data_IF_091748304431
#
_entry.id   IF_091748304431
#
_cell.length_a   1.000
_cell.length_b   1.000
_cell.length_c   1.000
_cell.angle_alpha   90.00
_cell.angle_beta   90.00
_cell.angle_gamma   90.00
#
_symmetry.space_group_name_H-M   'P 1'
#
loop_
_entity.id
_entity.type
_entity.pdbx_description
1 polymer ?
#
# COMPACT_ATOMS: atom_id res chain seq x y z
N UNK A 1 16.26 -36.31 4.49
CA UNK A 1 14.82 -35.53 4.04
C UNK A 1 13.89 -36.05 4.83
N UNK A 2 13.57 -36.92 5.63
CA UNK A 2 12.77 -37.53 6.63
C UNK A 2 12.10 -36.74 7.44
N UNK A 3 13.14 -35.39 8.29
CA UNK A 3 13.41 -35.10 9.23
C UNK A 3 12.37 -33.39 8.51
N UNK A 4 12.67 -32.74 7.44
CA UNK A 4 11.76 -31.90 7.26
C UNK A 4 10.51 -32.11 6.59
N UNK A 5 10.40 -33.19 6.02
CA UNK A 5 8.75 -33.96 5.62
C UNK A 5 7.88 -33.92 7.08
N UNK A 6 8.51 -34.30 7.90
CA UNK A 6 7.88 -34.33 9.77
C UNK A 6 7.06 -32.93 9.86
N UNK A 7 8.49 -32.08 9.63
CA UNK A 7 8.22 -31.11 9.83
C UNK A 7 7.48 -30.19 9.26
N UNK A 8 7.27 -30.25 8.14
CA UNK A 8 6.11 -29.91 7.00
C UNK A 8 5.12 -30.28 7.33
N UNK A 9 4.51 -31.57 7.38
CA UNK A 9 3.24 -32.45 7.65
C UNK A 9 3.19 -31.93 9.36
N UNK A 10 3.52 -31.58 10.19
CA UNK A 10 3.66 -31.31 11.79
C UNK A 10 2.80 -29.31 11.23
N UNK A 11 3.39 -28.91 10.32
CA UNK A 11 3.00 -27.15 10.10
C UNK A 11 2.20 -26.90 9.55
N UNK A 12 1.75 -28.20 8.57
CA UNK A 12 0.27 -28.00 7.63
C UNK A 12 -0.61 -28.81 8.42
N UNK A 13 -0.77 -29.17 9.45
CA UNK A 13 -1.74 -29.81 10.11
C UNK A 13 -2.22 -29.21 11.41
N UNK A 14 -1.23 -28.11 12.40
CA UNK A 14 -1.50 -27.15 12.42
C UNK A 14 -2.37 -25.80 12.38
N UNK A 15 -1.57 -25.69 10.81
CA UNK A 15 -2.51 -24.69 10.14
C UNK A 15 -3.60 -24.90 9.86
N UNK A 16 -4.09 -26.54 9.54
CA UNK A 16 -4.98 -27.09 9.39
C UNK A 16 -6.28 -26.55 10.71
N UNK A 17 -5.78 -26.91 11.65
CA UNK A 17 -6.51 -27.16 12.83
C UNK A 17 -6.72 -25.43 13.25
N UNK A 18 -5.62 -24.51 13.00
CA UNK A 18 -6.05 -22.85 12.83
C UNK A 18 -7.39 -22.74 12.08
N UNK A 19 -7.42 -23.16 11.22
CA UNK A 19 -8.80 -23.01 9.72
C UNK A 19 -9.95 -23.61 10.27
N UNK A 20 -9.29 -24.49 11.09
CA UNK A 20 -10.93 -25.55 10.98
C UNK A 20 -11.45 -25.42 12.22
N UNK A 21 -10.50 -24.09 13.28
CA UNK A 21 -11.11 -23.71 14.98
C UNK A 21 -11.54 -22.03 14.17
N UNK A 22 -11.24 -21.39 13.25
CA UNK A 22 -11.64 -19.83 13.17
C UNK A 22 -12.40 -20.13 11.82
N UNK A 23 -12.49 -20.77 10.64
CA UNK A 23 -13.31 -20.59 10.03
C UNK A 23 -14.35 -21.76 9.02
N UNK A 24 -13.65 -23.07 10.25
CA UNK A 24 -14.51 -23.84 9.78
C UNK A 24 -14.31 -25.05 8.94
N UNK A 25 -14.57 -26.31 8.57
CA UNK A 25 -14.21 -27.29 8.15
C UNK A 25 -14.34 -27.21 6.58
N UNK A 26 -15.36 -26.21 6.06
CA UNK A 26 -15.41 -25.95 4.21
C UNK A 26 -13.83 -25.61 4.23
N UNK A 27 -12.86 -24.59 4.43
CA UNK A 27 -11.92 -24.17 3.99
C UNK A 27 -10.72 -25.02 3.55
N UNK A 28 -10.94 -26.39 4.79
CA UNK A 28 -10.01 -27.05 4.13
C UNK A 28 -9.34 -27.76 3.69
N UNK A 29 -10.27 -28.48 2.52
CA UNK A 29 -9.83 -28.58 1.36
C UNK A 29 -9.38 -28.04 0.01
N UNK A 30 -9.97 -26.09 0.36
CA UNK A 30 -8.91 -25.57 -0.48
C UNK A 30 -7.75 -24.70 0.33
N UNK A 31 -7.75 -24.74 1.54
CA UNK A 31 -6.19 -24.65 2.01
C UNK A 31 -5.29 -25.64 1.57
N UNK A 32 -5.36 -27.21 1.61
CA UNK A 32 -4.98 -28.57 1.10
C UNK A 32 -4.26 -28.28 0.05
N UNK A 33 -5.30 -28.07 -1.10
CA UNK A 33 -4.70 -27.88 -2.42
C UNK A 33 -3.80 -26.76 -3.18
N UNK A 34 -4.02 -25.41 -1.65
CA UNK A 34 -3.01 -24.02 -1.86
C UNK A 34 -1.98 -24.63 -1.19
N UNK A 35 -1.88 -24.86 -0.13
CA UNK A 35 -0.67 -25.66 0.25
C UNK A 35 0.29 -26.12 -0.64
N UNK A 36 -0.61 -27.53 -1.02
CA UNK A 36 0.37 -28.88 -1.62
C UNK A 36 0.67 -27.77 -2.94
N UNK A 37 0.06 -27.10 -3.69
CA UNK A 37 1.01 -26.66 -4.77
C UNK A 37 1.78 -25.73 -4.74
N UNK A 38 1.96 -24.76 -3.54
CA UNK A 38 2.97 -23.88 -2.86
C UNK A 38 4.37 -25.07 -2.60
N UNK A 39 4.04 -26.08 -1.79
CA UNK A 39 5.09 -27.16 -1.40
C UNK A 39 5.67 -27.72 -2.93
N UNK A 40 5.06 -28.28 -3.56
CA UNK A 40 5.44 -28.88 -4.80
C UNK A 40 6.10 -27.93 -5.74
N UNK A 41 5.78 -26.52 -5.80
CA UNK A 41 6.27 -25.41 -6.19
C UNK A 41 7.96 -25.24 -5.63
N UNK A 42 7.77 -25.14 -5.14
CA UNK A 42 9.16 -24.84 -3.70
C UNK A 42 10.45 -26.08 -3.76
N UNK A 43 9.30 -27.13 -3.27
CA UNK A 43 10.37 -28.39 -4.17
C UNK A 43 10.86 -28.32 -5.27
N UNK A 44 10.08 -28.12 -6.52
CA UNK A 44 10.72 -28.28 -7.50
C UNK A 44 11.71 -26.94 -7.86
N UNK A 45 11.66 -26.29 -7.62
CA UNK A 45 12.47 -24.84 -7.39
C UNK A 45 13.89 -25.56 -6.48
N UNK A 46 14.03 -26.36 -5.43
CA UNK A 46 14.78 -26.27 -4.59
C UNK A 46 15.88 -27.32 -5.34
N UNK A 47 15.12 -28.73 -6.27
CA UNK A 47 15.60 -29.67 -6.76
C UNK A 47 16.01 -29.31 -8.13
N UNK A 48 15.18 -27.97 -9.07
CA UNK A 48 16.06 -27.70 -9.72
C UNK A 48 17.53 -26.74 -9.66
N UNK A 49 17.59 -26.04 -8.46
CA UNK A 49 18.64 -25.25 -7.95
C UNK A 49 20.01 -26.26 -7.58
N UNK A 50 19.32 -27.16 -6.51
CA UNK A 50 20.32 -28.36 -6.32
C UNK A 50 21.12 -29.08 -7.60
N UNK A 51 20.31 -29.22 -8.57
CA UNK A 51 20.67 -30.15 -9.71
C UNK A 51 21.63 -28.96 -10.46
N UNK A 52 21.60 -27.75 -10.42
CA UNK A 52 22.32 -26.68 -11.33
C UNK A 52 23.71 -26.90 -10.54
N UNK A 53 23.36 -26.38 -9.30
CA UNK A 53 24.19 -26.69 -7.99
C UNK A 53 25.24 -27.48 -8.55
N UNK A 54 25.04 -28.92 -8.33
CA UNK A 54 25.27 -30.12 -8.53
C UNK A 54 26.19 -30.43 -9.88
N UNK A 55 25.88 -29.60 -10.88
CA UNK A 55 26.33 -29.97 -11.87
C UNK A 55 27.95 -28.75 -12.71
N UNK A 56 27.37 -27.59 -11.98
CA UNK A 56 28.24 -26.18 -11.75
C UNK A 56 29.56 -26.56 -10.63
N UNK A 57 29.26 -27.61 -9.84
CA UNK A 57 30.35 -28.49 -8.30
C UNK A 57 30.92 -29.45 -9.16
N UNK A 58 30.54 -29.96 -10.39
CA UNK A 58 31.24 -30.90 -10.83
C UNK A 58 33.03 -31.06 -11.08
N UNK A 59 33.61 -31.81 -10.81
CA UNK A 59 35.48 -31.54 -10.79
C UNK A 59 35.47 -32.19 -12.16
N UNK A 60 36.21 -30.85 -13.07
CA UNK A 60 36.48 -30.90 -13.79
C UNK A 60 38.31 -31.91 -13.99
N UNK A 61 38.49 -32.83 -14.78
CA UNK A 61 39.09 -33.88 -15.12
C UNK A 61 40.86 -32.53 -14.88
N UNK A 62 40.68 -31.30 -15.51
CA UNK A 62 41.81 -30.43 -15.00
C UNK A 62 42.13 -30.27 -13.60
N UNK A 63 41.09 -30.23 -12.77
CA UNK A 63 41.12 -29.59 -11.47
C UNK A 63 41.69 -30.97 -10.43
N UNK A 64 41.37 -31.94 -10.97
CA UNK A 64 42.29 -33.10 -10.44
C UNK A 64 43.17 -33.47 -10.77
N UNK A 65 44.21 -32.95 -11.83
CA UNK A 65 45.22 -33.59 -12.53
C UNK A 65 46.27 -32.16 -11.94
N UNK A 66 45.57 -30.30 -11.28
CA UNK A 66 46.03 -29.79 -10.70
C UNK A 66 46.63 -29.92 -9.82
N UNK A 67 45.69 -30.77 -8.99
CA UNK A 67 45.35 -31.22 -7.76
C UNK A 67 44.99 -29.71 -6.67
N UNK A 68 43.66 -29.14 -7.20
CA UNK A 68 43.39 -27.75 -7.34
C UNK A 68 42.37 -28.25 -5.89
N UNK A 69 42.45 -26.92 -5.12
CA UNK A 69 40.59 -27.45 -4.11
C UNK A 69 39.51 -27.39 -5.05
N UNK A 70 38.66 -28.08 -4.53
CA UNK A 70 37.53 -29.22 -5.56
C UNK A 70 36.59 -27.95 -5.41
N UNK A 71 36.64 -27.24 -4.64
CA UNK A 71 34.92 -25.80 -4.92
C UNK A 71 35.56 -24.81 -5.36
N UNK A 72 36.44 -24.58 -6.48
CA UNK A 72 36.72 -23.29 -7.15
C UNK A 72 35.26 -22.92 -7.43
N UNK A 73 34.29 -23.48 -8.18
CA UNK A 73 32.70 -23.46 -8.78
C UNK A 73 32.16 -22.84 -8.02
N UNK A 74 32.04 -23.04 -6.73
CA UNK A 74 31.34 -22.85 -5.42
C UNK A 74 31.72 -20.98 -5.22
N UNK A 75 32.76 -20.38 -5.96
CA UNK A 75 33.49 -19.15 -5.27
C UNK A 75 32.36 -18.07 -6.62
N UNK A 76 31.96 -18.76 -7.87
CA UNK A 76 31.84 -18.24 -8.85
C UNK A 76 29.67 -18.10 -8.70
N UNK A 77 29.30 -19.08 -8.30
CA UNK A 77 27.57 -20.20 -7.96
C UNK A 77 27.34 -18.88 -6.46
N UNK A 78 28.22 -18.87 -5.10
CA UNK A 78 28.17 -18.04 -4.31
C UNK A 78 28.22 -16.26 -4.64
N UNK A 79 28.68 -15.97 -5.80
CA UNK A 79 28.55 -14.64 -5.57
C UNK A 79 27.08 -14.63 -7.11
N UNK A 80 27.12 -15.40 -7.66
CA UNK A 80 25.32 -15.55 -8.40
C UNK A 80 24.69 -15.34 -7.50
N UNK A 81 24.52 -16.37 -6.54
CA UNK A 81 23.56 -16.54 -5.48
C UNK A 81 23.12 -14.89 -4.53
N UNK A 82 24.08 -14.60 -4.25
CA UNK A 82 23.98 -13.35 -3.27
C UNK A 82 24.08 -12.63 -3.98
N UNK A 83 24.43 -12.09 -5.48
CA UNK A 83 23.19 -10.83 -6.41
C UNK A 83 22.20 -11.06 -6.55
N UNK A 84 21.93 -12.39 -7.09
CA UNK A 84 20.58 -12.44 -7.20
C UNK A 84 19.20 -11.96 -6.19
N UNK A 85 19.89 -12.86 -4.58
CA UNK A 85 19.02 -12.36 -3.44
C UNK A 85 19.11 -10.72 -3.04
N UNK A 86 20.29 -9.97 -3.46
CA UNK A 86 20.24 -9.32 -3.01
C UNK A 86 19.67 -8.11 -3.99
N UNK A 87 19.54 -8.22 -5.45
CA UNK A 87 18.66 -7.77 -6.40
C UNK A 87 17.05 -8.20 -5.89
N UNK A 88 16.65 -9.33 -5.63
CA UNK A 88 15.39 -9.71 -4.91
C UNK A 88 15.46 -8.56 -3.37
N UNK A 89 15.74 -8.67 -2.90
CA UNK A 89 15.55 -7.80 -1.60
C UNK A 89 15.54 -6.04 -2.16
N UNK A 90 16.35 -5.80 -3.05
CA UNK A 90 15.96 -4.39 -3.81
C UNK A 90 14.64 -4.17 -4.52
N UNK A 91 14.19 -4.89 -5.36
CA UNK A 91 12.59 -5.60 -6.09
C UNK A 91 11.99 -5.51 -4.87
N UNK A 92 11.48 -5.72 -4.07
CA UNK A 92 10.65 -6.30 -3.12
C UNK A 92 10.18 -4.50 -2.27
N UNK A 93 11.85 -4.61 -1.98
CA UNK A 93 11.46 -3.02 -0.87
C UNK A 93 10.65 -2.12 -0.87
N UNK A 94 10.77 -1.65 -2.34
CA UNK A 94 9.70 -0.04 -3.11
C UNK A 94 8.33 -0.63 -2.97
N UNK A 95 8.34 -2.01 -3.38
CA UNK A 95 6.41 -2.12 -3.59
C UNK A 95 5.99 -2.45 -2.37
N UNK A 96 6.98 -2.78 -1.25
CA UNK A 96 6.81 -3.19 0.34
C UNK A 96 6.03 -1.76 0.76
N UNK A 97 6.78 -1.01 1.06
CA UNK A 97 6.75 0.57 1.36
C UNK A 97 5.50 0.73 0.79
N UNK A 98 5.20 0.96 -0.38
CA UNK A 98 4.06 1.66 -1.10
C UNK A 98 2.53 0.68 -0.01
N UNK A 99 2.67 -0.16 -0.10
CA UNK A 99 1.71 -1.36 0.47
C UNK A 99 1.89 -0.75 1.95
N UNK A 100 2.99 -0.76 2.70
CA UNK A 100 3.21 -0.46 4.32
C UNK A 100 2.32 1.11 4.50
N UNK A 101 2.35 1.88 3.10
CA UNK A 101 1.65 3.35 3.50
C UNK A 101 0.50 3.46 3.08
N UNK A 102 0.21 2.72 2.38
CA UNK A 102 -1.50 2.16 2.01
C UNK A 102 -2.20 1.55 3.01
N UNK A 103 -1.80 0.27 3.86
CA UNK A 103 -2.54 -0.22 5.03
C UNK A 103 -2.09 0.77 5.99
N UNK A 104 -1.22 1.71 5.91
CA UNK A 104 -1.18 2.73 7.22
C UNK A 104 -2.15 3.47 6.92
N UNK A 105 -2.97 4.13 6.00
CA UNK A 105 -3.49 5.12 5.44
C UNK A 105 -4.61 4.43 5.50
N UNK A 106 -4.78 3.54 5.00
CA UNK A 106 -6.61 2.56 4.69
C UNK A 106 -6.60 2.38 6.89
N UNK A 107 -5.49 2.38 7.58
CA UNK A 107 -5.91 1.80 9.13
C UNK A 107 -6.28 3.22 9.35
N UNK A 108 -5.98 4.59 9.06
CA UNK A 108 -6.25 5.76 10.08
C UNK A 108 -7.58 6.09 9.17
N UNK A 109 -7.68 5.38 8.23
CA UNK A 109 -9.24 6.05 7.65
C UNK A 109 -10.36 4.89 7.90
N UNK A 110 -9.67 3.91 8.55
CA UNK A 110 -10.80 2.56 9.18
C UNK A 110 -12.01 3.46 9.86
N UNK A 111 -11.51 4.27 10.66
CA UNK A 111 -12.24 4.98 11.91
C UNK A 111 -13.67 6.13 10.97
N UNK A 112 -13.28 6.38 10.62
CA UNK A 112 -13.91 7.13 9.54
C UNK A 112 -15.17 5.88 8.44
N UNK A 113 -14.52 4.90 7.89
CA UNK A 113 -15.75 3.78 7.08
C UNK A 113 -16.33 3.38 8.57
N UNK A 114 -15.92 2.78 9.76
CA UNK A 114 -16.86 2.41 10.75
C UNK A 114 -18.15 3.02 10.91
N UNK A 115 -17.75 5.03 10.82
CA UNK A 115 -18.96 5.61 10.99
C UNK A 115 -20.01 5.55 9.83
N UNK A 116 -19.35 5.60 8.92
CA UNK A 116 -19.97 5.25 7.83
C UNK A 116 -20.66 4.34 6.91
N UNK A 117 -20.75 3.18 8.20
CA UNK A 117 -20.92 1.83 7.73
C UNK A 117 -22.48 1.45 7.93
N UNK A 118 -23.40 2.35 7.93
CA UNK A 118 -24.80 2.50 8.20
C UNK A 118 -25.43 3.74 6.45
N UNK A 119 -24.26 4.16 6.05
CA UNK A 119 -24.72 4.91 5.35
C UNK A 119 -24.23 4.02 3.66
N UNK A 120 -25.41 4.70 2.88
CA UNK A 120 -25.51 4.27 1.82
C UNK A 120 -25.47 4.85 0.42
N UNK A 121 -24.53 4.79 -0.67
CA UNK A 121 -24.91 5.63 -1.93
C UNK A 121 -25.81 5.07 -2.54
N UNK A 122 -26.05 5.74 -3.92
CA UNK A 122 -27.40 5.57 -4.79
C UNK A 122 -26.42 5.99 -5.81
N UNK A 123 -26.74 4.50 -6.79
CA UNK A 123 -26.38 4.74 -8.50
C UNK A 123 -27.21 4.50 -8.93
N UNK A 124 -27.55 5.77 -9.85
CA UNK A 124 -28.81 5.56 -10.94
C UNK A 124 -28.43 4.93 -12.34
N UNK A 125 -28.93 4.11 -12.66
CA UNK A 125 -28.55 3.92 -13.95
C UNK A 125 -29.42 4.17 -14.77
N UNK A 126 -29.17 4.97 -15.85
CA UNK A 126 -30.21 5.88 -16.48
C UNK A 126 -30.81 5.30 -17.75
N UNK A 127 -31.82 5.18 -18.15
CA UNK A 127 -33.06 4.28 -19.41
C UNK A 127 -32.71 6.01 -19.88
N UNK A 128 -33.22 5.48 -21.29
CA UNK A 128 -33.34 6.63 -22.46
C UNK A 128 -34.29 8.18 -22.18
N UNK A 129 -35.41 7.48 -21.07
CA UNK A 129 -36.42 8.88 -20.47
C UNK A 129 -35.82 9.48 -19.51
N UNK A 130 -34.77 10.86 -19.01
CA UNK A 130 -34.12 11.35 -18.42
C UNK A 130 -34.79 12.19 -17.73
N UNK A 131 -36.09 12.65 -18.10
CA UNK A 131 -36.50 14.21 -17.10
C UNK A 131 -37.16 13.29 -16.09
N UNK A 132 -37.77 12.40 -16.07
CA UNK A 132 -38.72 11.92 -15.24
C UNK A 132 -37.94 10.72 -14.29
N UNK A 133 -36.99 10.83 -14.51
CA UNK A 133 -35.87 10.18 -13.44
C UNK A 133 -35.21 10.86 -12.70
N UNK A 134 -34.99 12.07 -13.04
CA UNK A 134 -34.61 13.68 -12.08
C UNK A 134 -35.16 13.92 -10.85
N UNK A 135 -36.71 14.35 -11.56
CA UNK A 135 -37.76 14.43 -10.71
C UNK A 135 -37.80 13.46 -9.31
N UNK A 136 -38.22 11.89 -9.73
CA UNK A 136 -38.06 11.19 -8.93
C UNK A 136 -36.62 10.91 -7.94
N UNK A 137 -35.67 11.15 -8.47
CA UNK A 137 -34.34 11.32 -7.72
C UNK A 137 -33.98 12.88 -6.94
N UNK A 138 -34.56 13.42 -7.12
CA UNK A 138 -34.94 14.77 -6.17
C UNK A 138 -35.67 14.73 -5.05
N UNK A 139 -37.04 13.93 -5.63
CA UNK A 139 -38.01 13.37 -4.26
C UNK A 139 -37.40 12.46 -3.28
N UNK A 140 -36.82 11.36 -3.72
CA UNK A 140 -35.74 10.52 -2.70
C UNK A 140 -35.21 11.50 -2.29
N UNK A 141 -34.25 12.57 -2.36
CA UNK A 141 -33.08 13.36 -1.41
C UNK A 141 -34.28 14.19 -0.59
N UNK A 142 -35.14 14.58 -1.31
CA UNK A 142 -36.00 15.53 -0.22
C UNK A 142 -36.41 14.89 0.65
N UNK A 143 -37.17 13.59 0.40
CA UNK A 143 -37.80 12.65 1.41
C UNK A 143 -36.56 12.28 2.50
N UNK A 144 -35.87 11.73 2.14
CA UNK A 144 -34.94 11.76 3.00
C UNK A 144 -34.29 12.48 3.94
N UNK A 145 -33.57 13.73 3.22
CA UNK A 145 -33.49 15.20 3.78
C UNK A 145 -34.47 15.25 4.84
N UNK A 146 -35.83 15.18 4.85
CA UNK A 146 -36.90 15.87 5.72
C UNK A 146 -36.68 15.02 6.73
N UNK A 147 -36.08 13.80 6.59
CA UNK A 147 -36.27 12.89 8.13
C UNK A 147 -35.07 12.93 8.31
N UNK A 148 -33.54 13.89 8.18
CA UNK A 148 -32.49 13.96 9.07
C UNK A 148 -31.49 13.10 8.28
N UNK A 149 -31.74 12.25 6.85
CA UNK A 149 -31.25 10.78 6.96
C UNK A 149 -30.23 10.96 5.33
N UNK A 150 -30.12 12.12 4.86
CA UNK A 150 -29.36 12.29 3.50
C UNK A 150 -28.09 13.52 4.55
N UNK A 151 -26.94 13.80 2.79
CA UNK A 151 -25.86 14.09 4.13
C UNK A 151 -25.10 14.74 2.31
N UNK A 152 -24.51 16.07 2.10
CA UNK A 152 -23.80 16.27 1.21
C UNK A 152 -22.21 16.25 1.14
N UNK A 153 -21.63 15.54 0.37
CA UNK A 153 -19.83 15.91 0.60
C UNK A 153 -20.06 16.02 -1.19
N UNK A 154 -19.41 17.20 -1.32
CA UNK A 154 -18.86 17.58 -3.04
C UNK A 154 -17.08 18.03 -2.95
N UNK A 155 -16.41 17.64 -3.51
CA UNK A 155 -14.73 18.20 -3.54
C UNK A 155 -14.61 18.75 -4.52
N UNK A 156 -14.45 19.77 -5.07
CA UNK A 156 -13.60 19.90 -6.16
C UNK A 156 -11.91 20.00 -5.74
N UNK A 157 -11.40 19.47 -7.02
CA UNK A 157 -9.92 19.56 -7.16
C UNK A 157 -9.45 19.66 -8.00
N UNK A 158 -8.21 20.63 -8.51
CA UNK A 158 -7.70 21.00 -9.57
C UNK A 158 -7.01 20.50 -10.06
N UNK A 159 -8.00 19.31 -10.92
CA UNK A 159 -6.54 18.18 -11.82
C UNK A 159 -6.96 18.68 -13.12
N UNK A 160 -5.79 18.85 -13.31
CA UNK A 160 -4.88 18.08 -14.92
C UNK A 160 -4.95 16.50 -14.68
N UNK A 161 -5.38 15.85 -15.74
CA UNK A 161 -5.18 14.06 -15.94
C UNK A 161 -3.97 13.84 -15.02
N UNK A 162 -2.45 14.00 -15.01
CA UNK A 162 -1.54 14.16 -14.71
C UNK A 162 -1.33 13.64 -13.69
N UNK A 163 -2.14 14.54 -12.47
CA UNK A 163 -2.13 14.47 -11.15
C UNK A 163 -3.21 13.39 -10.01
N UNK A 164 -3.92 13.04 -10.86
CA UNK A 164 -4.71 11.91 -10.37
C UNK A 164 -4.75 10.79 -9.54
N UNK A 165 -2.72 10.63 -9.28
CA UNK A 165 -2.48 9.91 -8.82
C UNK A 165 -1.58 10.58 -7.35
N UNK A 166 -1.52 11.68 -7.27
CA UNK A 166 -1.03 12.43 -6.51
C UNK A 166 -2.01 13.25 -5.63
N UNK A 167 -3.70 13.26 -5.01
CA UNK A 167 -4.02 13.55 -3.91
C UNK A 167 -3.18 12.98 -2.56
N UNK A 168 -1.93 14.38 -1.95
CA UNK A 168 -1.78 13.82 -0.81
C UNK A 168 -2.56 14.77 -0.38
N UNK A 169 -2.40 14.48 1.32
CA UNK A 169 -3.01 14.18 2.67
C UNK A 169 -2.96 16.01 2.71
N UNK A 170 -1.70 16.70 2.00
CA UNK A 170 -1.47 18.29 2.04
C UNK A 170 -2.22 18.70 0.72
N UNK A 171 -2.34 18.49 0.19
CA UNK A 171 -3.04 18.94 -1.17
C UNK A 171 -4.19 19.44 -0.97
N UNK A 172 -4.10 20.96 -0.99
CA UNK A 172 -5.86 21.99 -0.71
C UNK A 172 -6.92 21.60 -1.83
N UNK A 173 -7.83 21.17 -0.83
CA UNK A 173 -9.43 20.97 -1.58
C UNK A 173 -10.00 21.80 -1.32
N UNK A 174 -10.97 21.93 -2.01
CA UNK A 174 -12.04 22.71 -1.79
C UNK A 174 -13.22 21.67 -1.93
N UNK A 175 -14.39 22.16 -0.89
CA UNK A 175 -15.74 21.07 -0.72
C UNK A 175 -17.18 21.61 -0.28
N UNK A 176 -18.03 21.98 -0.70
CA UNK A 176 -19.41 21.84 -0.20
C UNK A 176 -19.88 20.77 0.35
N UNK A 177 -20.53 21.18 2.00
CA UNK A 177 -21.04 19.85 2.69
C UNK A 177 -22.01 20.62 3.18
N UNK A 178 -22.89 19.37 3.51
CA UNK A 178 -23.88 19.71 4.65
C UNK A 178 -23.53 19.58 6.21
N UNK A 179 -24.32 20.24 7.38
CA UNK A 179 -23.72 19.56 8.82
C UNK A 179 -23.78 18.42 8.98
N UNK A 180 -24.74 17.39 8.33
CA UNK A 180 -25.04 15.99 8.47
C UNK A 180 -24.21 15.55 8.24
N UNK A 181 -23.09 15.88 6.86
CA UNK A 181 -21.76 15.34 6.75
C UNK A 181 -20.89 15.51 7.88
N UNK A 182 -20.61 16.17 8.23
CA UNK A 182 -19.58 16.83 9.03
C UNK A 182 -19.84 16.06 10.54
N UNK A 183 -21.34 15.78 10.84
CA UNK A 183 -21.58 14.99 11.85
C UNK A 183 -21.38 13.42 11.70
N UNK A 184 -21.79 12.73 11.00
CA UNK A 184 -21.43 11.74 10.14
C UNK A 184 -19.77 11.37 10.21
N UNK A 185 -18.84 12.01 9.84
CA UNK A 185 -17.63 12.01 9.89
C UNK A 185 -16.88 12.68 11.24
N UNK A 186 -17.93 12.81 11.95
CA UNK A 186 -17.18 13.56 13.76
C UNK A 186 -16.15 14.42 13.79
N UNK A 187 -16.93 15.67 12.60
CA UNK A 187 -15.92 16.79 13.16
C UNK A 187 -17.03 18.22 13.02
N UNK A 188 -16.72 18.56 14.06
CA UNK A 188 -17.62 19.94 14.62
C UNK A 188 -16.33 21.29 14.28
N UNK A 189 -16.83 21.84 12.91
CA UNK A 189 -15.92 22.93 12.85
C UNK A 189 -15.87 23.73 13.42
N UNK A 190 -16.81 24.27 14.21
CA UNK A 190 -16.86 25.29 15.54
C UNK A 190 -16.01 25.10 16.56
N UNK A 191 -15.80 23.98 17.10
CA UNK A 191 -15.15 23.24 18.21
C UNK A 191 -13.51 22.56 17.30
N UNK A 192 -13.30 22.05 16.57
CA UNK A 192 -12.28 21.55 16.10
C UNK A 192 -11.37 22.62 16.07
N UNK A 193 -10.06 21.98 16.60
CA UNK A 193 -8.59 23.02 16.73
C UNK A 193 -8.29 22.54 15.55
N UNK A 194 -7.65 23.95 14.89
CA UNK A 194 -7.27 23.64 13.18
C UNK A 194 -8.31 23.97 12.16
N UNK A 195 -9.63 24.00 12.87
CA UNK A 195 -10.85 24.56 11.27
C UNK A 195 -11.22 25.87 12.11
N UNK A 196 -10.71 26.91 10.95
CA UNK A 196 -11.25 28.01 11.45
C UNK A 196 -12.42 28.78 10.78
N UNK A 197 -13.23 29.77 11.20
CA UNK A 197 -14.61 30.55 10.65
C UNK A 197 -13.87 31.48 9.86
N UNK A 198 -14.30 31.99 8.06
CA UNK A 198 -13.78 33.17 7.64
C UNK A 198 -15.11 33.46 7.09
N UNK A 199 -14.94 34.51 6.71
CA UNK A 199 -15.79 35.46 5.63
C UNK A 199 -15.54 34.89 4.44
N UNK A 200 -16.71 35.34 3.42
CA UNK A 200 -16.51 35.00 2.14
C UNK A 200 -15.77 36.08 0.86
N UNK A 201 -15.60 36.76 1.45
CA UNK A 201 -14.28 37.82 1.12
C UNK A 201 -12.66 37.00 1.29
N UNK A 202 -12.97 36.30 2.42
CA UNK A 202 -11.81 35.54 2.62
C UNK A 202 -11.44 34.44 2.19
N UNK A 203 -12.12 33.84 0.94
CA UNK A 203 -12.54 32.77 0.47
C UNK A 203 -11.38 32.43 -0.83
N UNK A 204 -10.58 31.76 -0.74
CA UNK A 204 -9.64 31.66 -2.45
C UNK A 204 -10.67 31.95 -3.57
N UNK A 205 -9.62 31.61 -4.75
CA UNK A 205 -10.40 31.96 -5.89
C UNK A 205 -11.24 30.97 -6.54
N UNK A 206 -10.87 29.69 -5.39
CA UNK A 206 -11.83 28.66 -6.14
C UNK A 206 -13.03 28.35 -5.50
N UNK A 207 -12.99 28.60 -4.12
CA UNK A 207 -14.14 28.84 -3.17
C UNK A 207 -15.01 29.60 -3.51
N UNK A 208 -14.41 30.73 -3.99
CA UNK A 208 -15.76 31.89 -4.39
C UNK A 208 -16.12 31.63 -5.82
N UNK A 209 -15.27 31.00 -6.95
CA UNK A 209 -16.01 30.78 -7.73
C UNK A 209 -17.00 29.75 -7.73
N UNK A 210 -16.76 28.59 -6.68
CA UNK A 210 -17.96 28.08 -6.19
C UNK A 210 -19.32 28.22 -5.63
N UNK A 211 -19.01 29.58 -4.90
CA UNK A 211 -20.11 29.99 -3.92
C UNK A 211 -20.88 30.80 -5.77
N UNK A 212 -19.80 31.56 -6.20
CA UNK A 212 -20.60 31.90 -7.47
C UNK A 212 -21.76 30.87 -8.30
N UNK A 213 -21.07 29.84 -8.49
CA UNK A 213 -21.66 28.73 -9.30
C UNK A 213 -23.21 28.55 -8.17
N UNK A 214 -23.65 28.88 -7.42
CA UNK A 214 -24.76 29.14 -6.88
C UNK A 214 -26.11 29.35 -7.12
N UNK A 215 -25.87 30.31 -7.92
CA UNK A 215 -27.00 30.57 -8.65
C UNK A 215 -27.44 29.68 -10.18
N UNK A 216 -26.58 29.34 -10.52
CA UNK A 216 -26.73 27.98 -11.51
C UNK A 216 -27.22 26.85 -11.10
N UNK A 217 -26.87 26.66 -9.45
CA UNK A 217 -27.29 25.05 -8.78
C UNK A 217 -28.58 25.03 -8.17
N UNK A 218 -28.43 26.45 -7.68
CA UNK A 218 -29.94 26.62 -6.83
C UNK A 218 -31.13 26.66 -7.93
N UNK A 219 -32.72 26.37 -7.25
CA UNK A 219 -33.60 26.22 -8.14
C UNK A 219 -34.18 27.37 -8.50
N UNK A 220 -33.63 28.46 -7.71
CA UNK A 220 -34.19 29.56 -8.20
C UNK A 220 -33.48 31.00 -7.90
N UNK A 221 -33.38 32.35 -8.09
CA UNK A 221 -32.47 33.38 -7.69
C UNK A 221 -32.34 33.41 -6.08
N UNK A 222 -33.84 33.28 -5.25
CA UNK A 222 -33.80 33.51 -3.76
C UNK A 222 -33.36 32.40 -3.05
N UNK A 223 -33.67 31.41 -3.57
CA UNK A 223 -32.49 30.27 -3.06
C UNK A 223 -31.03 30.22 -2.91
N UNK A 224 -31.02 30.66 -4.29
CA UNK A 224 -28.86 30.49 -4.43
C UNK A 224 -28.70 32.05 -3.73
N UNK A 225 -29.51 33.13 -2.95
CA UNK A 225 -28.47 33.85 -2.15
C UNK A 225 -29.16 33.62 -0.94
N UNK A 226 -30.29 32.58 -0.53
CA UNK A 226 -30.62 32.24 0.93
C UNK A 226 -29.08 31.29 0.95
N UNK A 227 -29.06 30.26 0.13
CA UNK A 227 -27.98 29.20 -0.02
C UNK A 227 -26.29 29.99 0.21
N UNK A 228 -25.81 31.41 -0.53
CA UNK A 228 -24.96 32.26 0.19
C UNK A 228 -25.19 32.75 1.20
N UNK A 229 -26.02 33.32 1.83
CA UNK A 229 -26.31 33.91 3.20
C UNK A 229 -26.49 33.21 4.22
N UNK A 230 -26.84 31.47 4.32
CA UNK A 230 -26.80 31.15 5.11
C UNK A 230 -25.51 29.75 5.39
N UNK A 231 -24.89 30.13 3.93
CA UNK A 231 -23.61 29.16 4.20
C UNK A 231 -22.80 29.68 5.22
N UNK A 232 -21.89 28.76 5.59
CA UNK A 232 -20.91 28.90 7.00
C UNK A 232 -19.43 28.69 5.61
N UNK A 233 -18.66 29.18 6.20
CA UNK A 233 -16.74 28.67 5.23
C UNK A 233 -16.13 28.78 6.29
N UNK A 234 -15.39 28.10 6.32
CA UNK A 234 -14.29 27.67 7.05
C UNK A 234 -13.12 27.08 6.50
N UNK A 235 -11.42 27.74 6.55
CA UNK A 235 -10.68 27.27 6.50
C UNK A 235 -9.84 25.84 7.41
N UNK A 236 -9.35 24.78 6.62
CA UNK A 236 -8.78 24.06 7.62
C UNK A 236 -7.02 24.03 7.63
N UNK A 237 -6.26 24.18 8.44
CA UNK A 237 -4.80 23.49 8.58
C UNK A 237 -4.20 22.97 9.05
N UNK A 238 -3.83 21.87 9.10
CA UNK A 238 -3.66 20.79 9.76
C UNK A 238 -4.09 19.74 10.37
N UNK A 239 -5.80 19.78 10.42
CA UNK A 239 -6.75 18.47 10.66
C UNK A 239 -7.26 17.84 9.54
N UNK A 240 -7.31 16.36 9.61
CA UNK A 240 -7.31 15.92 8.42
C UNK A 240 -9.05 15.66 8.24
N UNK A 241 -9.94 16.65 6.91
CA UNK A 241 -11.21 16.05 7.19
C UNK A 241 -11.68 15.52 6.07
N UNK A 242 -12.62 14.09 6.52
CA UNK A 242 -13.18 13.28 5.43
C UNK A 242 -13.88 14.11 4.70
N UNK A 243 -13.63 14.20 3.19
CA UNK A 243 -14.55 14.56 2.23
C UNK A 243 -15.06 13.51 0.80
N UNK A 244 -15.63 13.39 0.06
CA UNK A 244 -16.23 12.59 -0.98
C UNK A 244 -15.51 13.40 -1.86
N UNK A 245 -14.47 13.00 -3.08
CA UNK A 245 -14.19 13.54 -3.81
C UNK A 245 -15.73 13.85 -5.22
N UNK A 246 -15.82 14.67 -5.99
CA UNK A 246 -16.61 15.60 -6.70
C UNK A 246 -16.84 14.46 -7.65
N UNK A 247 -17.75 14.01 -8.51
CA UNK A 247 -18.25 13.07 -9.24
C UNK A 247 -17.66 11.39 -9.04
N UNK A 248 -17.59 11.37 -7.82
CA UNK A 248 -17.06 9.72 -7.53
C UNK A 248 -17.10 9.45 -6.18
N UNK A 249 -17.36 8.39 -5.53
CA UNK A 249 -17.29 7.70 -4.08
C UNK A 249 -16.13 7.39 -3.46
N UNK A 250 -14.75 8.35 -4.30
CA UNK A 250 -13.19 8.19 -3.38
C UNK A 250 -13.73 9.23 -2.47
N UNK A 251 -12.91 8.69 -1.28
CA UNK A 251 -12.83 9.28 0.02
C UNK A 251 -11.49 9.79 -0.24
N UNK A 252 -11.14 11.70 -0.18
CA UNK A 252 -10.34 12.94 0.33
C UNK A 252 -10.07 13.05 1.82
N UNK A 253 -8.48 12.37 2.27
CA UNK A 253 -8.49 12.83 3.32
C UNK A 253 -7.16 13.93 3.67
N UNK A 254 -7.73 15.41 3.47
CA UNK A 254 -7.04 16.47 3.06
C UNK A 254 -6.71 17.35 4.65
N UNK A 255 -5.41 17.59 5.03
CA UNK A 255 -5.01 18.52 6.20
C UNK A 255 -5.33 20.07 5.67
N UNK A 256 -6.25 20.13 4.50
CA UNK A 256 -6.05 21.56 3.85
C UNK A 256 -6.97 21.37 3.16
N UNK A 257 -8.12 22.13 3.97
CA UNK A 257 -9.30 22.39 2.89
C UNK A 257 -10.13 23.69 3.15
N UNK A 258 -10.72 23.92 2.44
CA UNK A 258 -11.77 25.27 2.44
C UNK A 258 -13.14 24.52 2.44
N UNK A 259 -13.53 24.20 3.18
CA UNK A 259 -15.28 24.03 3.88
C UNK A 259 -16.29 25.02 3.81
N UNK A 260 -17.39 25.18 2.67
CA UNK A 260 -18.36 25.78 2.28
C UNK A 260 -19.61 24.65 3.16
N UNK A 261 -20.33 25.14 4.35
CA UNK A 261 -21.32 24.32 4.75
C UNK A 261 -22.29 24.94 4.57
N UNK A 262 -22.67 24.02 3.92
CA UNK A 262 -24.27 24.76 3.55
C UNK A 262 -25.53 24.18 4.32
N UNK A 263 -26.79 25.32 4.00
CA UNK A 263 -28.09 24.80 5.40
C UNK A 263 -28.45 23.47 5.31
N UNK A 264 -29.32 23.39 3.99
CA UNK A 264 -30.07 21.65 3.57
C UNK A 264 -29.58 22.14 1.77
N UNK A 265 -29.97 20.57 1.45
CA UNK A 265 -30.34 20.26 0.57
C UNK A 265 -31.46 21.05 -0.34
N UNK A 266 -31.76 21.31 0.14
CA UNK A 266 -33.28 22.08 -0.60
C UNK A 266 -33.38 23.34 -1.30
N UNK A 267 -32.51 23.45 -1.13
CA UNK A 267 -32.27 24.96 -1.99
C UNK A 267 -31.51 25.05 -2.94
N UNK A 268 -30.71 23.56 -3.33
CA UNK A 268 -30.46 23.26 -5.01
C UNK A 268 -31.92 22.84 -6.28
N UNK A 269 -31.21 22.78 -7.17
CA UNK A 269 -31.96 22.59 -8.49
C UNK A 269 -32.00 20.87 -8.75
N UNK A 270 -33.15 20.72 -8.40
CA UNK A 270 -33.35 18.98 -8.66
C UNK A 270 -32.43 18.16 -10.21
N UNK A 271 -32.42 18.92 -11.22
CA UNK A 271 -31.37 18.81 -12.27
C UNK A 271 -30.00 19.14 -12.60
N UNK A 272 -30.61 20.44 -12.14
CA UNK A 272 -28.90 21.14 -12.09
C UNK A 272 -27.99 20.68 -10.88
N UNK A 273 -28.20 20.32 -10.05
CA UNK A 273 -26.85 19.67 -8.92
C UNK A 273 -28.00 18.89 -8.04
N UNK A 274 -28.70 18.51 -7.61
CA UNK A 274 -29.36 17.13 -6.83
C UNK A 274 -29.21 16.14 -6.75
N UNK A 275 -29.37 15.65 -8.78
CA UNK A 275 -29.81 14.41 -9.20
C UNK A 275 -27.94 13.56 -10.00
N UNK A 276 -26.99 14.81 -10.38
CA UNK A 276 -25.99 14.53 -10.75
C UNK A 276 -25.06 14.40 -9.48
N UNK A 277 -25.55 15.04 -8.20
CA UNK A 277 -24.30 14.80 -6.85
C UNK A 277 -24.92 13.40 -6.46
N UNK A 278 -26.17 12.98 -6.98
CA UNK A 278 -26.65 12.12 -6.18
C UNK A 278 -26.00 11.19 -6.91
N UNK A 279 -26.27 10.94 -8.23
CA UNK A 279 -25.96 9.74 -9.18
C UNK A 279 -24.44 9.52 -9.33
N UNK A 280 -23.54 10.48 -8.63
CA UNK A 280 -22.08 10.25 -8.69
C UNK A 280 -21.57 10.17 -7.32
N UNK A 281 -22.79 10.12 -6.17
CA UNK A 281 -22.74 9.51 -5.30
C UNK A 281 -21.89 10.44 -4.03
N UNK A 282 -22.23 11.67 -4.26
CA UNK A 282 -21.34 12.82 -3.40
C UNK A 282 -23.29 13.18 -2.51
N UNK A 283 -24.09 12.38 -2.57
CA UNK A 283 -25.10 12.39 -1.47
C UNK A 283 -25.09 11.22 -1.08
N UNK A 284 -24.86 11.12 0.35
CA UNK A 284 -25.40 10.00 0.88
C UNK A 284 -26.22 9.71 1.78
N UNK A 285 -26.95 8.57 2.00
CA UNK A 285 -28.18 8.53 2.58
C UNK A 285 -27.91 7.38 3.81
N UNK A 286 -28.71 7.70 4.94
CA UNK A 286 -28.53 6.99 5.77
C UNK A 286 -29.82 5.41 5.98
N UNK A 287 -28.97 4.33 6.26
CA UNK A 287 -30.11 3.50 6.62
C UNK A 287 -29.94 2.62 4.97
N UNK A 288 -29.88 1.07 4.64
CA UNK A 288 -29.87 0.87 3.00
C UNK A 288 -31.68 0.50 3.12
N UNK A 289 -32.36 -0.16 3.81
CA UNK A 289 -33.78 -0.37 3.39
C UNK A 289 -34.87 0.57 3.91
N UNK A 290 -34.76 1.83 4.01
CA UNK A 290 -35.02 2.93 4.26
C UNK A 290 -34.75 3.48 3.48
N UNK A 291 -33.50 3.86 2.37
CA UNK A 291 -33.25 4.48 0.81
C UNK A 291 -33.78 3.57 0.38
N UNK A 292 -34.13 2.14 -0.04
CA UNK A 292 -34.70 1.00 -0.51
C UNK A 292 -36.14 1.67 -0.97
N UNK A 293 -37.05 1.56 0.52
CA UNK A 293 -38.30 1.53 0.31
C UNK A 293 -38.60 3.04 -0.41
N UNK A 294 -38.03 4.04 0.54
CA UNK A 294 -38.14 5.46 -0.06
C UNK A 294 -37.90 5.60 -1.57
N UNK A 295 -37.09 4.82 -2.29
CA UNK A 295 -36.35 5.13 -3.81
C UNK A 295 -37.61 3.80 -4.46
N UNK A 296 -38.14 2.99 -3.34
CA UNK A 296 -39.40 2.13 -4.63
C UNK A 296 -40.69 3.05 -4.52
N UNK A 297 -41.14 3.93 -3.68
CA UNK A 297 -42.33 4.79 -3.45
C UNK A 297 -42.09 5.81 -4.49
N UNK A 298 -41.05 6.31 -5.02
CA UNK A 298 -40.21 7.28 -5.80
C UNK A 298 -40.39 6.84 -7.18
N UNK A 299 -40.51 5.35 -7.53
CA UNK A 299 -41.00 4.60 -8.76
C UNK A 299 -39.41 4.49 -9.23
N UNK A 300 -38.38 4.30 -8.76
CA UNK A 300 -36.79 4.34 -8.60
C UNK A 300 -36.26 2.90 -8.17
N UNK A 301 -37.44 1.54 -7.60
CA UNK A 301 -36.56 0.35 -7.52
C UNK A 301 -35.79 -0.13 -8.28
N UNK A 302 -35.96 -0.25 -9.46
CA UNK A 302 -35.91 -0.97 -10.45
C UNK A 302 -34.46 -0.03 -11.32
N UNK A 303 -34.24 1.02 -10.87
CA UNK A 303 -33.32 1.75 -11.67
C UNK A 303 -32.88 2.39 -11.08
N UNK A 304 -32.31 2.13 -9.81
CA UNK A 304 -31.18 2.75 -8.84
C UNK A 304 -30.98 1.08 -8.21
N UNK A 305 -29.50 1.52 -7.92
CA UNK A 305 -28.78 0.75 -6.95
C UNK A 305 -28.22 0.99 -6.10
N UNK A 306 -28.61 0.74 -4.32
CA UNK A 306 -28.11 1.35 -3.03
C UNK A 306 -27.04 0.19 -2.66
N UNK A 307 -26.36 1.23 -2.42
CA UNK A 307 -25.12 0.02 -1.65
C UNK A 307 -24.23 1.36 -0.68
N UNK A 308 -24.18 0.22 0.05
CA UNK A 308 -23.32 0.83 1.44
C UNK A 308 -21.81 1.49 0.95
N UNK A 309 -21.71 2.83 1.17
CA UNK A 309 -20.47 3.45 1.18
C UNK A 309 -18.99 2.71 1.59
N UNK A 310 -19.28 2.13 2.58
CA UNK A 310 -18.31 1.73 3.55
C UNK A 310 -17.26 0.19 3.20
N UNK A 311 -18.85 -0.68 2.72
CA UNK A 311 -18.03 -2.12 2.42
C UNK A 311 -17.19 -2.28 1.74
N UNK A 312 -16.92 -1.31 0.11
CA UNK A 312 -15.90 -1.63 -0.75
C UNK A 312 -14.74 -0.57 0.17
N UNK A 313 -14.49 0.13 0.72
CA UNK A 313 -13.48 0.50 1.39
C UNK A 313 -12.89 -0.18 2.46
N UNK A 314 -13.71 -0.69 3.46
CA UNK A 314 -13.39 -1.71 4.27
C UNK A 314 -12.93 -3.23 3.38
N UNK A 315 -13.60 -3.40 2.77
CA UNK A 315 -12.83 -4.55 2.37
C UNK A 315 -10.96 -4.22 1.85
N UNK A 316 -11.45 -3.24 0.67
CA UNK A 316 -9.95 -2.62 0.20
C UNK A 316 -8.49 -2.54 0.97
N UNK A 317 -9.32 -2.28 2.54
CA UNK A 317 -8.20 -2.25 4.03
C UNK A 317 -8.11 -3.12 4.51
N UNK A 318 -8.99 -4.17 4.21
CA UNK A 318 -8.28 -5.52 4.56
C UNK A 318 -7.44 -5.88 3.86
N UNK A 319 -8.21 -5.76 2.27
CA UNK A 319 -6.88 -6.66 1.06
C UNK A 319 -5.82 -5.98 1.51
N UNK A 320 -5.39 -4.15 1.94
CA UNK A 320 -4.42 -3.83 1.73
C UNK A 320 -3.40 -4.36 3.29
N UNK A 321 -3.94 -4.35 4.16
CA UNK A 321 -3.21 -4.45 5.34
C UNK A 321 -2.92 -6.44 5.39
N UNK A 322 -3.37 -7.11 4.55
CA UNK A 322 -3.17 -8.91 3.70
C UNK A 322 -1.77 -8.64 3.33
N UNK A 323 -1.70 -7.72 2.19
CA UNK A 323 -0.72 -7.31 1.24
C UNK A 323 0.54 -7.22 2.53
N UNK A 324 0.29 -5.94 2.94
CA UNK A 324 1.62 -5.32 3.91
C UNK A 324 1.86 -6.34 4.51
N UNK A 325 1.78 -7.18 5.41
CA UNK A 325 1.66 -8.40 6.31
C UNK A 325 2.30 -9.32 5.62
N UNK A 326 2.03 -10.07 4.54
CA UNK A 326 2.51 -10.66 3.06
C UNK A 326 3.98 -10.44 2.90
N UNK A 327 4.55 -8.73 2.51
CA UNK A 327 5.41 -8.14 2.42
C UNK A 327 6.33 -7.75 3.16
N UNK A 328 6.09 -7.69 4.20
CA UNK A 328 6.72 -7.73 5.60
C UNK A 328 7.34 -8.93 5.74
N UNK A 329 6.50 -10.20 6.18
CA UNK A 329 6.90 -11.25 5.77
C UNK A 329 8.14 -11.96 4.61
N UNK A 330 7.89 -11.39 3.95
CA UNK A 330 8.78 -11.47 2.65
C UNK A 330 9.96 -10.86 2.72
N UNK A 331 10.05 -9.88 2.83
CA UNK A 331 11.63 -8.76 3.44
C UNK A 331 11.95 -9.59 4.38
N UNK A 332 11.08 -10.11 5.31
CA UNK A 332 11.99 -10.53 6.69
C UNK A 332 12.88 -11.78 6.03
N UNK A 333 12.04 -12.66 5.21
CA UNK A 333 12.54 -14.11 4.96
C UNK A 333 13.73 -13.74 3.86
N UNK A 334 13.56 -12.13 3.26
CA UNK A 334 14.39 -12.02 1.60
C UNK A 334 15.79 -11.57 2.63
N UNK A 335 15.89 -11.44 3.78
CA UNK A 335 16.88 -10.51 4.60
C UNK A 335 17.38 -11.53 5.46
N UNK A 336 16.58 -12.46 5.86
CA UNK A 336 17.30 -14.14 6.48
C UNK A 336 18.38 -14.68 5.34
N UNK A 337 17.99 -14.67 4.32
CA UNK A 337 18.42 -15.00 2.94
C UNK A 337 19.60 -14.69 3.08
N UNK A 338 19.74 -13.12 2.32
CA UNK A 338 20.82 -12.53 2.30
C UNK A 338 21.67 -12.59 3.53
N UNK A 339 21.33 -12.52 4.83
CA UNK A 339 22.14 -12.81 5.93
C UNK A 339 22.61 -14.12 5.46
N UNK A 340 22.53 -15.29 5.39
CA UNK A 340 22.61 -16.37 5.40
C UNK A 340 23.94 -16.96 4.06
N UNK A 341 23.41 -15.87 2.94
CA UNK A 341 24.01 -16.18 1.60
C UNK A 341 25.59 -15.26 2.09
N UNK A 342 25.30 -13.80 2.50
CA UNK A 342 26.28 -13.15 3.17
C UNK A 342 27.47 -13.65 3.85
N UNK A 343 26.82 -14.48 4.47
CA UNK A 343 28.14 -15.35 5.80
C UNK A 343 28.68 -16.74 5.26
N UNK A 344 27.72 -17.81 4.36
CA UNK A 344 28.25 -18.82 3.79
C UNK A 344 29.34 -18.33 3.11
N UNK A 345 28.70 -17.38 1.92
CA UNK A 345 29.68 -17.09 0.65
C UNK A 345 31.18 -16.54 1.50
N UNK A 346 31.14 -15.83 2.37
CA UNK A 346 32.42 -15.53 2.90
C UNK A 346 33.01 -16.17 3.85
N UNK A 347 33.11 -17.49 3.94
CA UNK A 347 33.16 -18.42 4.80
C UNK A 347 33.71 -19.52 3.58
N UNK A 348 33.44 -20.07 2.69
CA UNK A 348 33.33 -20.35 1.28
C UNK A 348 34.93 -19.89 1.11
N UNK A 349 34.83 -18.22 0.69
CA UNK A 349 35.78 -18.14 0.20
C UNK A 349 37.22 -17.90 1.13
N UNK A 350 37.00 -17.27 2.89
CA UNK A 350 38.32 -17.56 3.48
C UNK A 350 38.78 -19.16 3.58
N UNK A 351 37.84 -20.51 3.26
CA UNK A 351 38.24 -21.52 3.40
C UNK A 351 38.76 -21.78 2.29
N UNK A 352 38.74 -21.67 1.18
CA UNK A 352 39.39 -21.31 -0.27
C UNK A 352 40.38 -20.88 -0.69
N UNK A 353 40.54 -19.71 -0.12
CA UNK A 353 41.85 -18.83 0.05
C UNK A 353 43.09 -19.12 1.29
N UNK A 354 42.16 -19.61 2.27
CA UNK A 354 43.23 -20.24 3.66
C UNK A 354 44.35 -20.39 3.07
N UNK A 355 44.84 -21.35 2.16
CA UNK A 355 46.33 -21.40 1.93
C UNK A 355 47.12 -20.40 1.53
N UNK A 356 46.75 -18.86 0.58
CA UNK A 356 47.20 -18.11 0.53
C UNK A 356 47.06 -16.90 0.89
N UNK A 357 45.98 -17.01 2.20
CA UNK A 357 45.76 -15.77 3.03
C UNK A 357 47.08 -16.31 4.41
N UNK A 358 46.49 -17.50 4.80
CA UNK A 358 47.21 -17.94 6.28
C UNK A 358 49.06 -17.23 6.37
N UNK A 359 50.00 -17.57 4.81
CA UNK A 359 51.23 -17.18 5.87
C UNK A 359 51.12 -15.76 5.46
N UNK A 360 50.36 -14.84 4.94
CA UNK A 360 50.24 -13.31 5.09
C UNK A 360 49.79 -13.09 6.20
N UNK A 361 48.82 -13.77 7.05
CA UNK A 361 48.25 -13.32 8.07
C UNK A 361 49.63 -13.88 9.25
N UNK A 362 50.24 -14.67 8.97
CA UNK A 362 51.26 -14.98 9.95
C UNK A 362 52.02 -13.69 9.49
N UNK A 363 52.16 -13.29 8.99
CA UNK A 363 53.59 -12.10 8.26
C UNK A 363 53.05 -10.57 9.09
N UNK A 364 52.13 -10.67 9.76
CA UNK A 364 51.30 -9.53 10.21
C UNK A 364 50.16 -8.76 9.19
N UNK A 365 49.89 -9.41 8.76
CA UNK A 365 48.76 -8.35 7.73
C UNK A 365 47.61 -8.79 8.24
N UNK A 366 46.77 -7.45 8.38
CA UNK A 366 45.28 -7.42 8.91
C UNK A 366 44.42 -8.47 7.92
N UNK A 367 43.51 -8.68 8.86
CA UNK A 367 42.22 -9.84 7.15
C UNK A 367 41.90 -9.05 6.74
N UNK A 368 41.58 -7.44 7.02
CA UNK A 368 40.46 -6.73 6.55
C UNK A 368 41.19 -5.99 5.23
N UNK A 369 42.55 -6.40 5.62
CA UNK A 369 43.31 -6.16 3.76
C UNK A 369 43.30 -7.03 3.05
N UNK A 370 42.98 -8.01 3.57
CA UNK A 370 43.08 -9.43 2.60
C UNK A 370 41.53 -9.88 2.21
N UNK A 371 40.89 -9.09 2.83
CA UNK A 371 39.85 -9.30 2.54
C UNK A 371 39.08 -7.89 1.58
N UNK A 372 39.96 -6.73 1.38
CA UNK A 372 39.53 -5.35 0.99
C UNK A 372 39.25 -5.56 -0.82
N UNK A 373 39.35 -6.50 -1.66
CA UNK A 373 39.55 -6.55 -2.90
C UNK A 373 38.14 -7.05 -3.09
N UNK A 374 37.89 -7.74 -2.15
CA UNK A 374 36.54 -8.67 -2.45
C UNK A 374 35.17 -7.65 -2.38
N UNK A 375 35.09 -7.07 -0.74
CA UNK A 375 35.02 -5.96 -0.05
C UNK A 375 34.48 -5.15 -1.29
N UNK A 376 35.48 -4.13 -1.82
CA UNK A 376 35.16 -3.14 -3.00
C UNK A 376 34.48 -4.08 -4.18
N UNK A 377 34.40 -5.47 -4.58
CA UNK A 377 33.94 -5.72 -5.95
C UNK A 377 32.55 -5.88 -5.14
N UNK A 378 32.41 -6.26 -4.25
CA UNK A 378 30.68 -6.53 -3.62
C UNK A 378 30.07 -5.06 -3.37
N UNK A 379 30.97 -4.35 -2.72
CA UNK A 379 30.28 -2.54 -3.20
C UNK A 379 29.88 -2.18 -3.95
N UNK A 380 31.09 -2.25 -4.82
CA UNK A 380 30.57 -1.64 -6.63
C UNK A 380 29.35 -2.13 -7.13
N UNK A 381 29.18 -3.94 -7.12
CA UNK A 381 28.13 -4.22 -7.77
C UNK A 381 26.61 -4.03 -6.52
N UNK A 382 26.76 -3.60 -5.23
CA UNK A 382 25.73 -3.22 -4.30
C UNK A 382 25.44 -1.99 -4.85
N UNK A 383 26.18 -0.73 -5.30
CA UNK A 383 25.97 0.67 -5.47
C UNK A 383 25.50 0.49 -7.16
N UNK A 384 26.09 -0.37 -7.77
CA UNK A 384 25.29 -0.63 -9.57
C UNK A 384 24.64 -0.52 -9.40
N UNK A 385 23.93 -2.20 -8.93
CA UNK A 385 22.63 -2.77 -8.85
C UNK A 385 21.37 -1.59 -7.93
N UNK A 386 21.52 -1.28 -6.71
CA UNK A 386 21.19 0.01 -6.00
C UNK A 386 21.07 1.01 -7.52
N UNK A 387 21.86 1.29 -8.19
CA UNK A 387 21.83 2.55 -9.20
C UNK A 387 20.48 2.76 -10.33
N UNK A 388 20.68 0.96 -10.95
CA UNK A 388 19.69 0.56 -12.04
C UNK A 388 18.32 0.24 -10.76
N UNK A 389 18.13 -0.17 -9.94
CA UNK A 389 16.71 -0.17 -9.33
C UNK A 389 16.30 1.46 -9.49
N UNK A 390 16.98 2.08 -8.62
CA UNK A 390 16.90 3.34 -8.67
C UNK A 390 16.35 4.22 -9.76
N UNK A 391 16.49 4.20 -10.68
CA UNK A 391 16.66 4.57 -11.96
C UNK A 391 15.39 4.43 -12.49
N UNK A 392 15.17 3.04 -12.13
CA UNK A 392 13.96 1.82 -12.67
C UNK A 392 12.61 2.33 -12.13
N UNK A 393 12.77 2.83 -10.55
CA UNK A 393 11.73 3.49 -9.68
C UNK A 393 11.89 5.05 -10.15
N UNK A 394 12.55 5.87 -10.14
CA UNK A 394 12.53 7.23 -10.58
C UNK A 394 11.69 7.03 -12.04
N UNK A 395 11.85 6.39 -13.10
CA UNK A 395 11.29 6.10 -14.52
C UNK A 395 10.01 5.99 -14.13
N UNK A 396 9.72 5.16 -13.08
CA UNK A 396 8.55 4.51 -13.30
C UNK A 396 7.53 5.56 -12.02
N UNK A 397 8.00 6.63 -11.75
CA UNK A 397 7.57 8.06 -10.96
C UNK A 397 7.53 6.93 -9.38
N UNK A 398 8.07 5.99 -9.21
CA UNK A 398 7.45 4.92 -7.77
C UNK A 398 8.45 5.65 -6.56
N UNK A 399 7.43 5.80 -5.29
CA UNK A 399 7.91 6.46 -4.07
C UNK A 399 9.11 4.95 -4.04
N UNK A 400 10.08 5.00 -3.39
CA UNK A 400 10.83 4.53 -2.58
C UNK A 400 12.75 4.25 -3.07
N UNK A 401 13.02 5.24 -3.57
CA UNK A 401 14.20 5.54 -3.78
C UNK A 401 14.98 5.93 -2.34
N UNK A 402 14.71 6.39 -1.15
CA UNK A 402 15.57 6.74 -0.29
C UNK A 402 15.88 5.22 0.69
N UNK A 403 14.88 4.61 0.73
CA UNK A 403 14.54 3.23 1.34
C UNK A 403 15.78 2.13 0.72
N UNK A 404 15.68 2.25 -0.31
CA UNK A 404 16.29 1.56 -1.58
C UNK A 404 17.87 1.85 -1.39
N UNK A 405 18.03 3.14 -1.52
CA UNK A 405 19.83 3.51 -1.00
C UNK A 405 19.94 3.30 0.14
N UNK A 406 19.29 3.37 1.00
CA UNK A 406 19.26 3.28 2.87
C UNK A 406 19.72 1.27 2.84
N UNK A 407 18.61 0.82 2.69
CA UNK A 407 19.28 -0.56 2.46
C UNK A 407 20.49 -1.23 1.64
N UNK A 408 21.21 -0.79 0.16
CA UNK A 408 22.30 -1.35 -0.43
C UNK A 408 23.26 -0.45 0.58
N UNK A 409 23.16 0.94 1.57
CA UNK A 409 24.28 1.87 2.04
C UNK A 409 24.53 0.55 3.38
N UNK A 410 23.68 -0.19 4.10
CA UNK A 410 23.78 -0.89 5.17
C UNK A 410 24.13 -2.71 5.09
N UNK A 411 23.89 -2.71 3.24
CA UNK A 411 23.96 -4.39 2.80
C UNK A 411 25.93 -4.22 2.39
N UNK A 412 26.23 -3.37 1.98
CA UNK A 412 27.46 -3.33 1.94
C UNK A 412 28.74 -3.05 2.97
N UNK A 413 28.56 -2.38 3.93
CA UNK A 413 29.08 -2.49 5.40
C UNK A 413 28.74 -4.12 6.06
N UNK A 414 27.36 -4.40 6.05
CA UNK A 414 27.37 -5.63 6.59
C UNK A 414 28.09 -7.04 6.07
N UNK A 415 28.18 -7.05 4.73
CA UNK A 415 28.76 -7.89 3.93
C UNK A 415 30.28 -7.75 4.25
N UNK A 416 31.23 -6.36 3.85
CA UNK A 416 32.54 -6.14 4.53
C UNK A 416 32.50 -6.96 6.06
N UNK A 417 31.55 -6.83 6.54
CA UNK A 417 31.95 -7.18 8.64
C UNK A 417 31.95 -9.19 8.09
N UNK A 418 31.17 -9.25 7.27
CA UNK A 418 31.29 -11.06 7.44
C UNK A 418 32.43 -11.59 6.38
N UNK A 419 33.01 -10.65 5.60
CA UNK A 419 34.31 -11.17 4.85
C UNK A 419 35.24 -11.41 5.82
N UNK A 420 35.41 -9.68 6.55
CA UNK A 420 36.52 -9.66 7.61
C UNK A 420 36.50 -10.81 8.87
N UNK A 421 35.59 -11.12 9.34
CA UNK A 421 35.32 -12.36 10.24
C UNK A 421 35.81 -13.32 9.81
N UNK A 422 34.83 -14.21 8.72
CA UNK A 422 35.33 -15.02 8.27
C UNK A 422 36.53 -15.17 7.94
N UNK A 423 37.47 -14.36 7.56
CA UNK A 423 38.83 -14.45 7.14
C UNK A 423 39.56 -14.97 8.34
N UNK A 424 39.05 -13.53 9.51
CA UNK A 424 39.95 -13.63 11.23
C UNK A 424 39.90 -14.88 11.78
N UNK A 425 38.11 -15.91 11.41
CA UNK A 425 38.01 -16.69 12.15
C UNK A 425 38.82 -17.99 11.93
N UNK A 426 38.68 -17.82 10.71
CA UNK A 426 39.60 -19.25 9.40
C UNK A 426 41.59 -19.17 9.97
N UNK A 427 41.71 -17.90 10.37
CA UNK A 427 43.55 -18.07 10.50
C UNK A 427 42.74 -18.92 12.27
N UNK A 428 42.23 -18.14 13.20
CA UNK A 428 42.37 -18.96 14.66
C UNK A 428 41.87 -20.16 14.61
N UNK A 429 41.15 -21.00 13.60
CA UNK A 429 40.75 -22.31 13.53
C UNK A 429 41.97 -23.43 12.93
N UNK A 430 42.81 -22.83 12.13
CA UNK A 430 44.09 -23.54 11.50
C UNK A 430 45.31 -23.54 12.65
N UNK A 431 45.11 -22.31 13.62
CA UNK A 431 46.19 -21.80 14.55
C UNK A 431 45.76 -23.22 15.30
N UNK A 432 44.28 -23.15 15.96
CA UNK A 432 44.09 -24.22 17.35
C UNK A 432 44.44 -25.88 16.62
N UNK A 433 44.18 -26.41 15.53
CA UNK A 433 44.52 -27.19 15.35
C UNK A 433 45.94 -27.55 15.06
N UNK A 434 46.68 -26.92 14.93
CA UNK A 434 48.10 -27.05 14.68
C UNK A 434 49.28 -26.78 15.66
N UNK A 435 48.49 -25.71 16.68
CA UNK A 435 49.21 -25.67 18.13
C UNK A 435 48.36 -26.35 18.87
#
# INVERSE_FOLDING_TARGET
>A
MLPMLTVAVIVDAAVALGVFMSRGGAFIPYLLRVILLLETTVFACLLTFTLVLSAVCWPSVRMIADRQPMPRGLLRVSILVKAVVFIAVLAVIAPSMLSFREASDAAREQSVWQRLRDQVSVSVTFGPDHTDMDARAAELVHAMERQGKAALSYTFTDETDEQKNRITADTPVTGIVTHSWLDLVGINPDTTAGITPVDASRLNEQARQIVDQFTTWATDDAQARRLRNESKYYVVDGVTVPLLKGGSDEMLFSRRATIIVVPDLNGFSDSGFLTPALSSRNIVLTGLDDARRQATQAGLGAAISVRYIAEAQILRAQFSAYFAWIQAAAIVLLLAAFTMVALVGADVRATLRAGHDYPLLLDGYAPGRLAAPIILTETLFALAAAGIVCIILVAQQSGGTPITLIVATVAAPFSAVCHRTATASRFRAINDRTL
#
